data_IF_869520606607
#
_entry.id   IF_869520606607
#
_cell.length_a   1.000
_cell.length_b   1.000
_cell.length_c   1.000
_cell.angle_alpha   90.00
_cell.angle_beta   90.00
_cell.angle_gamma   90.00
#
_symmetry.space_group_name_H-M   'P 1'
#
loop_
_entity.id
_entity.type
_entity.pdbx_description
1 polymer ?
#
# COMPACT_ATOMS: atom_id res chain seq x y z
N UNK A 1 -5.69 7.54 -25.57
CA UNK A 1 -5.54 6.79 -23.98
C UNK A 1 -3.93 7.48 -23.87
N UNK A 2 -3.51 8.86 -23.05
CA UNK A 2 -2.99 9.27 -22.70
C UNK A 2 -1.59 8.05 -22.08
N UNK A 3 -0.45 8.07 -22.83
CA UNK A 3 0.04 6.64 -22.02
C UNK A 3 0.87 7.52 -20.76
N UNK A 4 1.09 9.03 -20.76
CA UNK A 4 1.93 9.37 -19.78
C UNK A 4 1.25 8.91 -18.54
N UNK A 5 0.08 8.41 -17.98
CA UNK A 5 -0.92 8.29 -17.05
C UNK A 5 -0.40 7.05 -16.74
N UNK A 6 0.53 5.97 -16.79
CA UNK A 6 1.05 4.47 -15.99
C UNK A 6 1.82 4.80 -14.99
N UNK A 7 1.41 3.60 -13.93
CA UNK A 7 2.03 3.31 -12.44
C UNK A 7 3.41 3.52 -12.52
N UNK A 8 4.22 4.13 -11.81
CA UNK A 8 5.93 3.25 -12.03
C UNK A 8 6.12 2.34 -11.32
N UNK A 9 6.63 1.15 -11.66
CA UNK A 9 6.90 0.17 -11.11
C UNK A 9 8.48 -0.15 -10.68
N UNK A 10 8.76 -0.74 -9.96
CA UNK A 10 10.07 -1.79 -9.65
C UNK A 10 9.75 -3.25 -9.88
N UNK A 11 10.61 -3.87 -11.23
CA UNK A 11 10.33 -4.72 -11.66
C UNK A 11 11.09 -5.81 -10.60
N UNK A 12 10.85 -7.15 -10.23
CA UNK A 12 11.74 -7.86 -9.15
C UNK A 12 11.78 -9.24 -9.72
N UNK A 13 12.49 -10.55 -9.55
CA UNK A 13 12.57 -11.76 -10.25
C UNK A 13 12.10 -12.25 -11.20
N UNK A 14 12.10 -13.14 -11.98
CA UNK A 14 12.37 -14.10 -12.69
C UNK A 14 11.38 -14.80 -13.51
N UNK A 15 10.14 -15.48 -12.22
CA UNK A 15 9.04 -16.08 -12.17
C UNK A 15 8.23 -15.80 -13.16
N UNK A 16 7.40 -17.02 -13.42
CA UNK A 16 6.11 -16.89 -14.21
C UNK A 16 4.79 -15.91 -13.80
N UNK A 17 4.80 -16.49 -12.51
CA UNK A 17 3.44 -15.64 -11.96
C UNK A 17 3.53 -14.55 -11.68
N UNK A 18 2.48 -13.27 -12.36
CA UNK A 18 2.99 -12.07 -12.21
C UNK A 18 2.18 -11.41 -10.25
N UNK A 19 3.13 -11.05 -9.77
CA UNK A 19 2.71 -10.74 -8.79
C UNK A 19 2.94 -9.10 -8.16
N UNK A 20 1.56 -7.96 -7.78
CA UNK A 20 1.26 -7.23 -8.14
C UNK A 20 1.37 -6.40 -6.42
N UNK A 21 2.09 -5.60 -6.12
CA UNK A 21 2.53 -5.45 -4.66
C UNK A 21 2.24 -3.48 -4.16
N UNK A 22 1.73 -3.13 -3.37
CA UNK A 22 0.97 -1.85 -3.92
C UNK A 22 0.99 -1.46 -2.07
N UNK A 23 1.82 -0.30 -1.86
CA UNK A 23 2.07 0.38 -0.85
C UNK A 23 1.55 0.97 0.01
N UNK A 24 1.36 1.63 1.75
CA UNK A 24 0.30 2.16 2.35
C UNK A 24 0.62 3.89 1.75
N UNK A 25 0.14 4.01 2.57
CA UNK A 25 0.22 6.37 2.43
C UNK A 25 1.59 6.57 2.30
N UNK A 26 1.75 8.24 2.08
CA UNK A 26 3.00 8.14 1.74
C UNK A 26 4.43 6.96 1.76
N UNK A 27 4.19 5.70 1.41
CA UNK A 27 5.18 4.64 0.77
C UNK A 27 5.06 4.82 -0.34
N UNK A 28 6.25 4.00 -1.09
CA UNK A 28 6.55 3.62 -2.50
C UNK A 28 7.30 2.10 -2.69
N UNK A 29 7.27 1.91 -4.22
CA UNK A 29 7.39 0.29 -4.57
C UNK A 29 8.88 0.06 -3.88
N UNK A 30 9.58 0.75 -3.08
CA UNK A 30 10.84 0.54 -2.38
C UNK A 30 10.18 -0.23 -1.07
N UNK A 31 9.09 0.06 0.12
CA UNK A 31 8.63 -0.58 0.49
C UNK A 31 8.79 -2.68 0.67
N UNK A 32 8.78 -2.64 -0.49
CA UNK A 32 8.61 -3.92 -0.80
C UNK A 32 9.97 -4.94 -1.65
N UNK A 33 10.95 -4.21 -1.81
CA UNK A 33 12.04 -4.49 -2.18
C UNK A 33 12.67 -5.45 -1.17
N UNK A 34 12.62 -5.54 -0.07
CA UNK A 34 12.56 -7.01 0.67
C UNK A 34 12.12 -8.12 0.71
N UNK A 35 10.62 -8.06 0.46
CA UNK A 35 9.88 -8.96 0.04
C UNK A 35 9.80 -9.29 -1.61
N UNK A 36 9.91 -8.40 -2.15
CA UNK A 36 10.62 -9.27 -3.58
C UNK A 36 11.72 -9.92 -3.57
N UNK A 37 12.65 -9.63 -3.03
CA UNK A 37 13.83 -10.14 -3.11
C UNK A 37 13.55 -11.26 -2.34
N UNK A 38 12.06 -11.63 -1.72
CA UNK A 38 12.51 -13.00 -0.30
C UNK A 38 11.67 -14.04 -1.26
N UNK A 39 10.74 -13.30 -2.62
CA UNK A 39 9.94 -14.59 -3.67
C UNK A 39 10.07 -14.54 -4.54
N UNK A 40 11.43 -13.59 -5.32
CA UNK A 40 11.53 -13.53 -6.66
C UNK A 40 12.16 -14.51 -7.38
N UNK A 41 12.67 -15.46 -6.71
CA UNK A 41 12.75 -16.66 -7.54
C UNK A 41 11.15 -17.55 -8.29
N UNK A 42 10.25 -17.00 -7.36
CA UNK A 42 9.10 -18.10 -7.81
C UNK A 42 8.10 -17.16 -8.81
N UNK A 43 8.01 -15.54 -8.53
CA UNK A 43 6.97 -14.46 -9.18
C UNK A 43 8.13 -13.52 -10.06
N UNK A 44 7.17 -12.69 -11.03
CA UNK A 44 7.70 -11.99 -11.43
C UNK A 44 6.83 -10.43 -10.36
N UNK A 45 7.51 -10.33 -9.27
CA UNK A 45 7.42 -9.04 -8.59
C UNK A 45 7.16 -7.65 -8.97
N UNK A 46 5.97 -7.21 -9.33
CA UNK A 46 5.57 -5.88 -9.51
C UNK A 46 5.29 -4.62 -8.63
N UNK A 47 6.41 -3.97 -7.68
CA UNK A 47 6.66 -2.91 -6.77
C UNK A 47 5.77 -1.66 -7.47
N UNK A 48 5.04 -1.57 -6.96
CA UNK A 48 4.28 -0.25 -7.60
C UNK A 48 4.25 0.84 -6.81
N UNK A 49 4.12 2.17 -7.43
CA UNK A 49 4.31 3.23 -6.86
C UNK A 49 2.83 3.99 -7.49
N UNK A 50 1.79 4.22 -6.10
CA UNK A 50 0.52 4.36 -6.28
C UNK A 50 0.70 5.76 -7.01
N UNK A 51 -0.73 6.13 -7.40
CA UNK A 51 -0.84 7.73 -7.86
C UNK A 51 -0.51 8.47 -6.75
N UNK A 52 -0.44 9.66 -7.06
CA UNK A 52 0.34 11.07 -5.97
C UNK A 52 1.87 10.53 -4.83
N UNK A 53 2.35 9.36 -5.23
CA UNK A 53 3.00 8.63 -4.62
C UNK A 53 4.56 8.38 -5.49
N UNK A 54 5.90 8.03 -4.81
CA UNK A 54 7.12 7.37 -5.37
C UNK A 54 7.56 8.60 -6.77
N UNK A 55 7.52 7.63 -7.95
CA UNK A 55 7.84 7.66 -9.27
C UNK A 55 6.37 7.85 -10.48
N UNK A 56 5.47 7.61 -9.80
CA UNK A 56 4.09 8.10 -10.43
C UNK A 56 3.67 8.89 -10.68
N UNK A 57 2.61 9.51 -11.93
CA UNK A 57 2.02 10.62 -11.76
C UNK A 57 1.04 10.71 -10.92
N UNK A 58 1.31 12.24 -10.75
CA UNK A 58 0.05 12.91 -9.76
C UNK A 58 -1.05 13.59 -10.54
N UNK A 59 -2.33 13.53 -10.04
CA UNK A 59 -3.33 13.78 -10.11
C UNK A 59 -4.42 13.95 -8.64
N UNK A 60 -5.72 14.93 -9.26
CA UNK A 60 -6.25 16.03 -8.72
C UNK A 60 -7.02 14.35 -7.30
N UNK A 61 -7.94 13.93 -8.16
CA UNK A 61 -8.34 12.13 -8.16
C UNK A 61 -7.54 11.53 -7.45
N UNK A 62 -7.74 11.63 -6.13
CA UNK A 62 -7.41 10.41 -5.18
C UNK A 62 -8.02 8.98 -4.17
N UNK A 63 -9.57 9.25 -5.19
CA UNK A 63 -9.93 8.05 -5.04
C UNK A 63 -9.60 6.67 -4.45
N UNK A 64 -9.82 5.60 -4.38
CA UNK A 64 -9.87 4.59 -4.27
C UNK A 64 -10.21 3.70 -5.39
N UNK A 65 -11.16 4.27 -6.26
CA UNK A 65 -11.70 3.63 -7.32
C UNK A 65 -10.71 4.06 -8.22
N UNK A 66 -10.00 4.98 -8.78
CA UNK A 66 -9.60 5.70 -9.53
C UNK A 66 -7.77 5.00 -9.23
N UNK A 67 -7.68 4.83 -8.20
CA UNK A 67 -6.20 4.25 -8.06
C UNK A 67 -6.16 2.33 -7.73
N UNK A 68 -7.98 1.98 -8.17
CA UNK A 68 -7.94 0.73 -8.53
C UNK A 68 -8.16 0.58 -10.05
N UNK A 69 -7.82 1.72 -10.38
CA UNK A 69 -8.74 1.95 -12.01
C UNK A 69 -7.32 1.97 -12.98
N UNK A 70 -6.59 2.40 -12.20
CA UNK A 70 -5.24 2.94 -12.42
C UNK A 70 -3.98 1.47 -12.41
N UNK A 71 -4.53 0.19 -11.54
CA UNK A 71 -4.01 -0.80 -11.56
C UNK A 71 -4.27 -1.59 -12.46
N UNK A 72 -6.31 -1.44 -12.86
CA UNK A 72 -5.88 -1.77 -14.59
C UNK A 72 -5.61 -1.63 -15.32
N UNK A 73 -5.22 -0.58 -15.37
CA UNK A 73 -4.46 0.06 -16.73
C UNK A 73 -3.18 -0.31 -16.92
N UNK A 74 -2.58 -0.19 -15.79
CA UNK A 74 -1.46 -1.23 -15.76
C UNK A 74 -1.43 -2.43 -16.03
N UNK A 75 -1.95 -3.32 -15.43
CA UNK A 75 -1.72 -4.66 -15.86
C UNK A 75 -2.15 -4.53 -17.12
N UNK A 76 -3.04 -4.38 -18.07
CA UNK A 76 -3.43 -3.95 -19.66
C UNK A 76 -2.29 -3.63 -20.22
N UNK A 77 -1.68 -2.71 -19.93
CA UNK A 77 -0.36 -1.95 -20.65
C UNK A 77 0.80 -3.34 -20.82
N UNK A 78 0.50 -4.07 -18.98
CA UNK A 78 1.67 -4.94 -18.94
C UNK A 78 1.37 -5.86 -19.96
N UNK A 79 0.20 -6.29 -20.41
CA UNK A 79 -0.23 -7.76 -21.16
C UNK A 79 -0.45 -8.80 -19.69
N UNK A 80 -0.59 -8.49 -18.37
CA UNK A 80 -0.80 -8.94 -17.35
C UNK A 80 -2.56 -9.70 -17.21
N UNK A 81 -2.82 -10.44 -17.62
CA UNK A 81 -4.33 -11.10 -17.24
C UNK A 81 -4.68 -11.28 -16.45
N UNK A 82 -4.22 -11.90 -15.38
CA UNK A 82 -4.39 -12.44 -14.03
C UNK A 82 -2.70 -13.05 -13.44
N UNK A 83 -2.90 -12.49 -12.08
CA UNK A 83 -1.82 -11.34 -11.08
C UNK A 83 -2.69 -12.08 -9.41
N UNK A 84 -1.08 -12.63 -8.83
CA UNK A 84 -1.31 -12.34 -7.39
C UNK A 84 -1.71 -10.89 -6.98
N UNK A 85 -2.44 -10.03 -6.24
CA UNK A 85 -2.59 -8.82 -5.87
C UNK A 85 -1.90 -9.25 -3.74
N UNK A 86 -1.20 -7.97 -3.62
CA UNK A 86 -0.95 -7.78 -2.06
C UNK A 86 -0.89 -6.10 -1.98
N UNK A 87 -1.65 -5.61 -1.35
CA UNK A 87 -1.65 -4.39 -0.53
C UNK A 87 -1.50 -4.16 0.84
N UNK A 88 -0.84 -2.89 1.00
CA UNK A 88 -0.39 -3.15 2.59
C UNK A 88 -1.33 -1.87 2.91
N UNK A 89 -2.01 -1.44 4.12
CA UNK A 89 -2.92 -0.50 4.26
C UNK A 89 -3.56 0.68 3.04
N UNK A 90 -3.18 1.29 2.96
CA UNK A 90 -4.20 1.99 1.70
C UNK A 90 -4.34 1.15 0.53
N UNK A 91 -2.88 0.68 -0.13
CA UNK A 91 -2.79 -0.45 -0.86
C UNK A 91 -3.52 -1.60 -0.77
N UNK A 92 -3.94 -1.90 0.57
CA UNK A 92 -5.08 -2.92 0.80
C UNK A 92 -6.42 -2.94 0.54
N UNK A 93 -6.53 -1.47 0.48
CA UNK A 93 -8.12 -0.67 0.84
C UNK A 93 -8.34 -0.94 -1.07
N UNK A 94 -7.03 -0.59 -1.65
CA UNK A 94 -6.89 -0.85 -3.36
C UNK A 94 -7.54 -1.95 -3.97
N UNK A 95 -6.23 -2.71 -3.32
CA UNK A 95 -6.66 -4.65 -3.86
C UNK A 95 -8.06 -4.86 -3.30
N UNK A 96 -8.85 -4.74 -2.26
CA UNK A 96 -9.94 -5.32 -2.00
C UNK A 96 -10.98 -4.75 -2.90
N UNK A 97 -10.83 -3.32 -3.02
CA UNK A 97 -12.16 -2.84 -4.44
C UNK A 97 -11.65 -2.93 -5.73
N UNK A 98 -10.39 -3.92 -6.20
CA UNK A 98 -10.24 -4.12 -7.24
C UNK A 98 -10.62 -5.62 -7.38
N UNK A 99 -10.27 -6.46 -6.40
CA UNK A 99 -10.82 -7.99 -6.13
C UNK A 99 -12.07 -8.12 -6.47
N UNK A 100 -13.16 -7.44 -5.89
CA UNK A 100 -14.42 -6.92 -5.87
C UNK A 100 -14.81 -6.59 -7.73
N UNK A 101 -14.14 -5.22 -7.97
CA UNK A 101 -14.97 -5.01 -10.03
C UNK A 101 -14.07 -6.00 -10.40
N UNK A 102 -12.83 -6.79 -10.45
CA UNK A 102 -12.50 -7.71 -11.33
C UNK A 102 -11.55 -9.01 -11.26
N UNK A 103 -13.04 -9.52 -9.99
CA UNK A 103 -12.44 -10.89 -9.43
C UNK A 103 -11.55 -12.17 -10.37
N UNK A 104 -11.90 -11.88 -11.89
CA UNK A 104 -11.34 -12.89 -12.89
C UNK A 104 -9.92 -12.54 -12.94
N UNK A 105 -9.28 -11.24 -12.63
CA UNK A 105 -8.25 -10.61 -12.97
C UNK A 105 -6.92 -10.79 -11.86
N UNK A 106 -7.50 -11.52 -10.39
CA UNK A 106 -6.85 -12.32 -9.07
C UNK A 106 -6.98 -13.04 -8.84
N UNK A 107 -6.12 -13.76 -8.47
CA UNK A 107 -5.71 -15.12 -8.76
C UNK A 107 -5.66 -15.89 -6.92
N UNK A 108 -5.28 -14.66 -6.00
CA UNK A 108 -4.94 -14.80 -4.65
C UNK A 108 -4.71 -13.32 -4.43
N UNK A 109 -5.86 -12.92 -3.51
CA UNK A 109 -5.88 -11.53 -2.81
C UNK A 109 -4.86 -11.60 -1.27
N UNK A 110 -4.14 -10.70 -1.42
CA UNK A 110 -3.32 -10.14 0.06
C UNK A 110 -3.45 -9.06 0.68
N UNK A 111 -3.87 -8.91 1.73
CA UNK A 111 -4.19 -7.47 2.18
C UNK A 111 -3.30 -7.80 4.16
N UNK A 112 -2.49 -7.17 3.98
CA UNK A 112 -1.49 -6.80 5.29
C UNK A 112 -2.28 -5.72 6.09
N UNK A 113 -2.71 -5.45 7.03
CA UNK A 113 -3.02 -4.67 8.25
C UNK A 113 -3.73 -3.62 8.01
N UNK A 114 -5.20 -4.12 7.55
CA UNK A 114 -6.25 -3.16 7.16
C UNK A 114 -7.33 -3.83 7.28
N UNK A 115 -8.53 -3.47 7.50
CA UNK A 115 -10.33 -4.36 7.21
C UNK A 115 -10.99 -3.05 5.96
N UNK A 116 -11.96 -3.50 5.57
CA UNK A 116 -12.82 -3.03 4.56
C UNK A 116 -14.01 -2.28 5.40
N UNK A 117 -13.10 -0.98 6.03
CA UNK A 117 -14.20 0.20 7.05
C UNK A 117 -13.57 1.25 6.80
N UNK A 118 -14.63 2.40 7.74
CA UNK A 118 -14.00 3.74 7.63
C UNK A 118 -12.97 3.60 8.62
N UNK A 119 -11.80 4.48 8.81
CA UNK A 119 -11.16 4.96 9.96
C UNK A 119 -11.16 6.21 10.42
N UNK A 120 -10.36 7.07 11.29
CA UNK A 120 -10.81 8.24 11.61
C UNK A 120 -9.73 9.04 10.65
N UNK A 121 -9.96 9.81 9.77
CA UNK A 121 -9.02 10.66 9.09
C UNK A 121 -8.11 11.58 9.98
N UNK A 122 -8.24 11.90 11.02
CA UNK A 122 -7.85 12.49 12.33
C UNK A 122 -6.76 11.84 12.74
N UNK A 123 -6.24 10.93 12.36
CA UNK A 123 -4.82 9.79 12.64
C UNK A 123 -3.79 10.44 11.46
N UNK A 124 -4.42 10.52 10.26
CA UNK A 124 -3.21 11.31 9.23
C UNK A 124 -3.16 12.41 9.16
N UNK A 125 -4.12 13.46 9.63
CA UNK A 125 -4.18 14.91 9.81
C UNK A 125 -3.07 15.30 10.02
N UNK A 126 -2.52 15.17 10.94
CA UNK A 126 -1.30 15.49 12.08
C UNK A 126 -0.19 15.68 10.87
N UNK A 127 0.17 14.60 10.66
CA UNK A 127 1.35 13.86 9.87
C UNK A 127 1.27 14.60 9.02
N UNK A 128 0.23 14.86 7.81
CA UNK A 128 0.40 15.54 6.31
C UNK A 128 -0.02 16.81 6.94
N UNK A 129 -0.12 17.47 7.97
CA UNK A 129 -0.01 18.56 7.98
C UNK A 129 1.44 19.29 8.61
N UNK A 130 1.73 18.39 9.33
CA UNK A 130 3.55 18.71 9.43
C UNK A 130 4.28 18.25 8.46
N UNK A 131 3.77 17.52 7.36
CA UNK A 131 4.80 17.72 6.37
C UNK A 131 4.38 18.81 5.52
N UNK A 132 3.50 19.57 5.21
CA UNK A 132 3.11 20.81 4.75
C UNK A 132 3.23 21.85 5.33
N UNK A 133 3.98 21.80 6.59
CA UNK A 133 4.10 22.91 7.10
C UNK A 133 5.81 23.02 7.16
N UNK A 134 6.74 22.46 6.28
CA UNK A 134 7.84 22.52 5.95
C UNK A 134 8.03 23.66 4.92
N UNK A 135 8.86 24.72 4.82
CA UNK A 135 9.38 25.43 4.15
C UNK A 135 10.82 24.93 3.18
N UNK A 136 10.03 24.01 2.09
CA UNK A 136 10.91 23.13 1.17
C UNK A 136 11.97 24.63 1.00
N UNK A 137 11.83 26.20 0.70
CA UNK A 137 12.72 26.60 -0.12
C UNK A 137 13.92 27.26 1.01
N UNK A 138 13.92 26.85 2.15
CA UNK A 138 14.55 27.13 3.27
C UNK A 138 15.34 26.36 3.72
N UNK A 139 14.93 24.90 3.02
CA UNK A 139 15.87 23.87 3.92
C UNK A 139 17.16 23.70 3.31
N UNK A 140 18.16 23.68 4.37
CA UNK A 140 19.48 23.31 3.63
C UNK A 140 19.52 22.08 4.00
N UNK A 141 19.05 20.94 4.20
CA UNK A 141 19.38 19.25 4.58
C UNK A 141 18.46 18.82 5.16
N UNK A 142 18.36 17.47 4.43
CA UNK A 142 17.36 16.32 5.40
C UNK A 142 17.31 16.27 6.95
N UNK A 143 18.14 16.56 7.53
CA UNK A 143 18.84 16.43 8.87
C UNK A 143 18.06 17.47 9.25
N UNK A 144 17.76 19.22 9.12
CA UNK A 144 16.78 19.78 9.11
C UNK A 144 15.49 19.96 9.07
N UNK A 145 15.07 19.15 8.39
CA UNK A 145 13.32 18.65 7.99
C UNK A 145 13.21 17.62 8.95
N UNK A 146 14.01 16.75 9.36
CA UNK A 146 13.84 15.62 10.58
C UNK A 146 13.56 16.21 11.96
N UNK A 147 14.69 17.18 12.36
CA UNK A 147 14.76 18.23 13.43
C UNK A 147 13.35 19.02 13.37
N UNK A 148 12.76 19.60 12.35
CA UNK A 148 11.25 20.68 12.09
C UNK A 148 10.66 19.18 12.73
N UNK A 149 10.63 18.17 11.51
CA UNK A 149 9.61 17.28 12.23
C UNK A 149 9.62 16.49 13.88
N UNK A 150 10.69 17.09 14.52
CA UNK A 150 10.79 15.75 15.88
C UNK A 150 9.40 16.11 16.63
N UNK A 151 9.10 17.37 17.21
CA UNK A 151 8.13 17.82 18.05
C UNK A 151 6.45 17.37 17.32
N UNK A 152 6.28 17.20 16.02
CA UNK A 152 5.21 16.57 15.46
C UNK A 152 4.89 15.72 15.40
N UNK A 153 6.08 14.68 15.36
CA UNK A 153 6.18 13.42 14.83
C UNK A 153 7.49 13.21 15.67
N UNK A 154 7.25 12.13 17.41
CA UNK A 154 8.24 11.94 17.78
C UNK A 154 8.89 10.68 17.74
N UNK A 155 8.51 9.76 16.81
CA UNK A 155 8.83 8.71 16.71
C UNK A 155 9.97 8.79 15.66
N UNK A 156 10.80 8.32 15.73
CA UNK A 156 12.34 8.55 14.69
C UNK A 156 11.74 7.63 13.47
N UNK A 157 11.67 6.67 13.78
CA UNK A 157 11.43 5.52 12.48
C UNK A 157 10.55 5.93 11.46
N UNK A 158 9.44 6.46 12.10
CA UNK A 158 8.18 6.97 11.41
C UNK A 158 8.64 8.54 10.84
N UNK A 159 9.42 9.56 11.33
CA UNK A 159 9.71 10.40 10.73
C UNK A 159 10.86 9.87 9.28
N UNK A 160 11.21 8.98 9.50
CA UNK A 160 12.95 8.25 8.52
C UNK A 160 12.09 8.07 7.42
N UNK A 161 10.78 7.45 7.78
CA UNK A 161 9.93 6.67 7.15
C UNK A 161 9.56 7.65 5.55
N UNK A 162 8.77 8.83 6.42
CA UNK A 162 8.46 10.00 5.91
C UNK A 162 9.18 10.62 4.86
N UNK A 163 10.30 10.61 5.35
CA UNK A 163 11.66 11.26 4.50
C UNK A 163 12.17 11.33 3.65
N UNK A 164 11.75 9.39 3.50
CA UNK A 164 12.37 9.13 2.43
C UNK A 164 11.68 9.70 1.02
N UNK A 165 10.19 10.57 1.22
CA UNK A 165 9.40 11.32 -0.01
C UNK A 165 10.26 12.47 -0.34
N UNK A 166 10.98 13.01 1.02
CA UNK A 166 12.01 14.30 0.50
C UNK A 166 12.62 13.81 -0.08
N UNK A 167 12.77 14.45 -1.91
CA UNK A 167 14.14 14.57 -2.69
C UNK A 167 14.90 16.00 -2.61
N UNK A 168 16.11 15.38 -3.12
CA UNK A 168 16.56 16.71 -3.04
C UNK A 168 17.47 17.16 -4.63
N UNK A 169 17.08 18.29 -5.27
CA UNK A 169 17.18 18.77 -6.29
C UNK A 169 18.58 19.50 -6.52
N UNK A 170 19.38 20.16 -7.16
CA UNK A 170 20.92 20.45 -7.41
C UNK A 170 20.80 21.86 -6.15
N UNK A 171 19.86 22.85 -5.89
CA UNK A 171 19.72 23.70 -5.09
C UNK A 171 18.31 23.58 -4.21
N UNK A 172 17.49 22.49 -4.59
CA UNK A 172 16.44 22.71 -3.49
C UNK A 172 15.88 21.25 -3.13
N UNK A 173 14.76 21.35 -2.30
CA UNK A 173 14.14 20.12 -1.96
C UNK A 173 13.10 20.26 -2.13
N UNK A 174 12.18 19.00 -2.78
CA UNK A 174 10.77 18.55 -3.27
C UNK A 174 10.55 17.25 -2.15
N UNK A 175 8.91 17.66 -2.44
CA UNK A 175 8.15 16.33 -1.69
C UNK A 175 7.51 15.38 -3.42
N UNK A 176 8.29 13.84 -2.93
CA UNK A 176 7.98 12.91 -4.26
C UNK A 176 6.72 12.61 -4.54
N UNK A 177 5.82 12.87 -3.24
CA UNK A 177 4.70 12.62 -2.90
C UNK A 177 3.99 13.48 -3.24
N UNK A 178 2.51 14.03 -3.71
CA UNK A 178 1.55 15.05 -3.59
C UNK A 178 0.86 15.89 -2.43
N UNK A 179 1.61 15.75 -0.84
CA UNK A 179 1.37 15.95 0.23
C UNK A 179 -0.04 16.40 0.18
N UNK A 180 -0.38 17.64 -1.08
CA UNK A 180 -1.37 18.59 -0.37
C UNK A 180 -2.85 18.06 -0.92
N UNK A 181 -2.55 17.20 -2.26
CA UNK A 181 -3.74 16.16 -3.00
C UNK A 181 -3.86 15.42 -1.76
N UNK A 182 -3.42 14.40 -1.57
CA UNK A 182 -3.18 13.53 -0.33
C UNK A 182 -4.07 13.94 0.82
N UNK A 183 -3.88 15.00 1.52
CA UNK A 183 -4.31 15.88 2.59
C UNK A 183 -5.67 16.26 2.24
N UNK A 184 -6.04 16.81 0.96
CA UNK A 184 -7.41 17.13 1.02
C UNK A 184 -8.22 15.80 0.59
N UNK A 185 -7.92 14.66 0.47
CA UNK A 185 -8.15 13.56 -0.24
C UNK A 185 -8.42 12.47 0.76
N UNK A 186 -7.67 12.77 2.26
CA UNK A 186 -7.64 11.36 3.50
C UNK A 186 -8.97 11.83 4.04
N UNK A 187 -10.34 12.09 3.56
CA UNK A 187 -11.56 11.84 4.38
C UNK A 187 -11.94 10.34 3.15
N UNK A 188 -11.50 10.40 1.75
CA UNK A 188 -11.99 9.59 1.05
C UNK A 188 -10.69 8.50 1.04
N UNK A 189 -9.66 8.33 1.15
CA UNK A 189 -8.13 7.36 1.41
C UNK A 189 -8.90 6.65 2.83
N UNK A 190 -9.41 7.25 3.88
CA UNK A 190 -9.90 6.70 5.08
C UNK A 190 -11.28 5.87 4.75
N UNK A 191 -12.16 6.02 4.11
CA UNK A 191 -13.44 5.52 3.59
C UNK A 191 -13.20 3.66 3.80
N UNK A 192 -14.51 3.73 4.29
CA UNK A 192 -14.42 1.84 3.30
C UNK A 192 -14.49 1.87 2.15
N UNK A 193 -13.70 1.43 1.56
CA UNK A 193 -13.50 0.70 -0.18
C UNK A 193 -14.36 -0.07 -0.87
N UNK A 194 -15.30 -0.49 -0.02
CA UNK A 194 -16.59 -1.70 -0.25
C UNK A 194 -17.92 -1.14 -0.36
N UNK A 195 -18.85 -1.12 -1.08
CA UNK A 195 -19.97 -1.30 -0.94
C UNK A 195 -21.01 -2.11 -0.26
N UNK A 196 -22.53 -2.21 0.45
CA UNK A 196 -23.14 -3.32 0.78
C UNK A 196 -23.18 -4.32 -1.05
N UNK A 197 -22.83 -5.42 -0.61
CA UNK A 197 -23.05 -6.47 -1.61
C UNK A 197 -22.14 -6.99 -2.25
N UNK A 198 -20.73 -5.83 -2.36
CA UNK A 198 -19.72 -6.29 -2.72
C UNK A 198 -18.88 -7.95 -2.04
N UNK A 199 -18.35 -8.17 -3.38
CA UNK A 199 -17.71 -9.71 -2.38
C UNK A 199 -16.38 -10.08 -3.31
N UNK A 200 -15.86 -10.82 -2.83
CA UNK A 200 -14.60 -11.31 -3.64
C UNK A 200 -14.33 -12.88 -3.27
N UNK A 201 -15.13 -13.52 -4.10
CA UNK A 201 -14.83 -15.52 -3.57
C UNK A 201 -13.78 -15.95 -3.42
N UNK A 202 -12.55 -15.63 -4.52
CA UNK A 202 -11.33 -16.14 -4.56
C UNK A 202 -10.50 -15.98 -3.46
N UNK A 203 -9.67 -16.84 -3.25
CA UNK A 203 -8.80 -17.19 -2.11
C UNK A 203 -7.59 -15.49 -1.79
N UNK A 204 -8.06 -15.47 -0.41
CA UNK A 204 -8.14 -13.95 0.35
C UNK A 204 -7.49 -14.38 1.57
N UNK A 205 -6.33 -13.76 1.84
CA UNK A 205 -5.39 -13.83 2.88
C UNK A 205 -5.16 -12.57 3.81
N UNK A 206 -5.57 -12.17 5.03
CA UNK A 206 -5.83 -11.13 5.72
C UNK A 206 -4.26 -11.54 7.21
N UNK A 207 -3.39 -10.29 7.06
CA UNK A 207 -2.07 -10.67 7.49
C UNK A 207 -2.15 -9.46 8.76
N UNK A 208 -2.40 -9.58 10.09
CA UNK A 208 -2.50 -8.50 10.74
C UNK A 208 -1.42 -8.10 12.30
N UNK A 209 -0.76 -7.05 12.74
CA UNK A 209 0.17 -7.37 13.44
C UNK A 209 -0.28 -7.20 14.69
N UNK A 210 0.10 -7.61 15.31
CA UNK A 210 -0.73 -7.90 16.75
C UNK A 210 -0.67 -6.87 17.56
N UNK A 211 0.43 -5.81 17.48
CA UNK A 211 0.65 -4.59 18.45
C UNK A 211 -0.23 -3.58 16.84
N UNK A 212 -0.71 -3.82 16.17
CA UNK A 212 -1.77 -2.94 15.27
C UNK A 212 -3.41 -2.60 15.80
N UNK A 213 -3.71 -2.14 15.82
CA UNK A 213 -4.76 -1.39 15.68
C UNK A 213 -5.86 -0.81 14.66
N UNK A 214 -5.17 -1.34 13.29
CA UNK A 214 -5.86 -0.99 11.62
C UNK A 214 -6.68 -2.56 11.80
N UNK A 215 -5.78 -3.35 11.90
CA UNK A 215 -6.60 -4.66 11.83
C UNK A 215 -6.60 -5.72 13.20
N UNK A 216 -8.16 -5.85 13.84
CA UNK A 216 -8.67 -6.38 14.82
C UNK A 216 -8.86 -7.62 14.94
N UNK A 217 -9.00 -8.65 15.67
CA UNK A 217 -9.81 -9.62 15.64
C UNK A 217 -11.18 -9.92 15.56
N UNK A 218 -11.84 -8.76 16.26
CA UNK A 218 -12.90 -8.02 16.09
C UNK A 218 -13.65 -7.66 14.57
N UNK A 219 -12.89 -7.81 13.64
CA UNK A 219 -12.94 -7.23 12.17
C UNK A 219 -13.39 -8.40 11.76
N UNK A 220 -13.23 -9.89 11.91
CA UNK A 220 -13.11 -10.89 10.97
C UNK A 220 -14.39 -11.46 10.59
N UNK A 221 -15.64 -10.91 11.43
CA UNK A 221 -17.03 -10.85 10.88
C UNK A 221 -17.32 -10.20 9.37
N UNK A 222 -17.01 -9.33 10.00
CA UNK A 222 -17.20 -8.07 8.32
C UNK A 222 -16.68 -8.09 7.29
N UNK A 223 -14.92 -9.31 7.94
CA UNK A 223 -13.98 -9.39 6.44
C UNK A 223 -15.20 -10.26 5.59
N UNK A 224 -15.27 -11.41 6.46
CA UNK A 224 -16.39 -12.47 6.06
C UNK A 224 -17.18 -12.25 5.21
N UNK A 225 -18.18 -11.17 5.29
CA UNK A 225 -18.83 -10.87 4.43
C UNK A 225 -18.82 -10.28 3.02
N UNK A 226 -17.17 -10.01 2.98
CA UNK A 226 -16.87 -9.36 1.49
C UNK A 226 -15.98 -10.78 1.24
N UNK A 227 -15.28 -11.65 1.97
CA UNK A 227 -14.01 -12.21 1.34
C UNK A 227 -14.56 -13.23 2.14
N UNK A 228 -15.54 -14.46 1.74
CA UNK A 228 -16.01 -15.44 2.63
C UNK A 228 -14.79 -16.65 2.93
N UNK A 229 -14.34 -16.80 1.98
CA UNK A 229 -12.86 -17.98 2.03
C UNK A 229 -11.64 -17.14 2.32
N UNK A 230 -11.69 -16.13 3.36
CA UNK A 230 -10.49 -15.52 3.80
C UNK A 230 -10.23 -16.18 4.90
N UNK A 231 -8.35 -16.31 4.78
CA UNK A 231 -7.67 -16.74 5.40
C UNK A 231 -7.00 -15.72 6.42
N UNK A 232 -6.83 -15.80 7.99
CA UNK A 232 -6.62 -14.77 9.19
C UNK A 232 -5.12 -15.07 9.17
N UNK A 233 -3.48 -14.31 9.55
CA UNK A 233 -2.70 -14.61 9.93
C UNK A 233 -2.43 -13.75 10.86
N UNK A 234 -1.56 -13.55 12.24
CA UNK A 234 -1.56 -12.68 13.06
C UNK A 234 -0.02 -12.91 13.13
N UNK A 235 0.91 -11.69 12.97
CA UNK A 235 2.07 -11.56 13.20
C UNK A 235 2.12 -11.06 15.00
N UNK A 236 2.55 -11.55 16.05
CA UNK A 236 1.89 -11.22 17.48
C UNK A 236 3.32 -10.19 17.35
N UNK A 237 4.35 -10.25 17.01
CA UNK A 237 5.00 -8.77 17.39
C UNK A 237 5.11 -7.63 16.49
N UNK A 238 4.72 -7.86 15.55
CA UNK A 238 4.35 -6.30 14.36
C UNK A 238 3.44 -5.61 14.93
N UNK A 239 3.70 -4.62 14.55
CA UNK A 239 2.80 -3.00 14.24
C UNK A 239 1.73 -3.15 12.81
N UNK A 240 1.80 -1.68 12.53
CA UNK A 240 0.93 -1.65 11.26
C UNK A 240 1.91 -2.20 9.81
N UNK A 241 3.10 -1.91 9.79
CA UNK A 241 3.91 -2.23 8.88
C UNK A 241 4.46 -3.91 8.61
N UNK A 242 3.29 -5.11 9.05
CA UNK A 242 3.66 -6.46 8.96
C UNK A 242 4.63 -7.07 8.31
N UNK A 243 5.27 -6.14 7.11
CA UNK A 243 5.97 -6.78 5.56
C UNK A 243 7.47 -6.26 6.00
N UNK A 244 7.60 -5.08 7.10
CA UNK A 244 9.05 -4.63 7.57
C UNK A 244 9.40 -4.76 9.16
N UNK A 245 8.50 -5.26 9.83
CA UNK A 245 8.30 -5.43 11.56
C UNK A 245 8.56 -6.73 11.79
N UNK A 246 7.89 -7.36 10.88
CA UNK A 246 8.04 -9.16 11.14
C UNK A 246 8.15 -9.68 8.88
N UNK A 247 9.07 -9.26 8.98
CA UNK A 247 9.57 -9.63 7.71
C UNK A 247 9.63 -11.17 7.15
N UNK A 248 10.11 -11.71 8.45
CA UNK A 248 10.19 -13.54 8.08
C UNK A 248 9.24 -14.34 8.09
N UNK A 249 7.85 -13.88 9.57
CA UNK A 249 6.66 -14.25 9.47
C UNK A 249 5.52 -13.88 8.24
N UNK A 250 6.12 -12.80 7.69
CA UNK A 250 4.74 -12.25 6.87
C UNK A 250 5.35 -13.18 5.40
N UNK A 251 7.15 -13.15 4.64
CA UNK A 251 7.07 -14.10 4.18
C UNK A 251 6.55 -15.93 4.27
N UNK A 252 6.92 -16.43 5.53
CA UNK A 252 6.30 -17.64 6.07
C UNK A 252 4.73 -17.38 5.21
N UNK A 253 3.67 -16.60 5.69
CA UNK A 253 2.58 -16.58 5.47
C UNK A 253 2.14 -16.55 4.04
N UNK A 254 2.76 -15.80 3.41
CA UNK A 254 2.71 -15.95 2.16
C UNK A 254 2.96 -17.15 1.29
N UNK A 255 4.30 -17.77 1.66
CA UNK A 255 5.00 -19.18 1.01
C UNK A 255 3.96 -19.80 1.56
N UNK A 256 3.07 -20.31 2.49
CA UNK A 256 2.16 -20.76 2.72
C UNK A 256 0.86 -20.89 2.44
N UNK A 257 0.09 -19.60 1.99
CA UNK A 257 -0.60 -19.24 1.32
C UNK A 257 -0.61 -19.54 -0.05
N UNK A 258 0.41 -19.08 -0.63
CA UNK A 258 0.51 -19.12 -2.12
C UNK A 258 1.05 -20.76 -2.88
N UNK A 259 2.11 -21.22 -1.93
CA UNK A 259 2.37 -22.41 -2.38
C UNK A 259 1.25 -23.73 -2.29
N UNK A 260 0.34 -23.38 -1.43
CA UNK A 260 -0.75 -24.36 -1.66
C UNK A 260 -1.53 -24.07 -2.90
N UNK A 261 -1.98 -25.19 -3.73
CA UNK A 261 -2.79 -25.39 -4.78
C UNK A 261 -4.26 -25.10 -3.94
N UNK A 262 -5.32 -24.35 -4.55
CA UNK A 262 -5.98 -24.43 -4.27
C UNK A 262 -7.00 -25.71 -4.23
N UNK A 263 -7.67 -26.44 -3.70
CA UNK A 263 -8.52 -26.96 -3.24
C UNK A 263 -9.91 -27.30 -4.26
#
# INVERSE_FOLDING_TARGET
MNHSQLLHSELHGEGKVPFLLMHGLLGSSRNWRSVAKGLGDHFQMHCLDLRNHGDSFHEDDSSIQAMSDDLLRYADHQNITKFILCGHSLGGKIAMRFACDHPSRVIKLIVADIAPRDYPREHHIPTLDALLGINLSQLSSRKQADDMLAESIPHWAFRQFLLTNLIQNENSFAWKANIPVLRNSIGKLSSNPLNIGDHFSGPSLFIRGGKSGYLRSEHKPEILEYFPIAEFVVLPNAGHDVHVEDRSGFLSALDKFILIPPV
#
